data_IF_582054847674
#
_entry.id   IF_582054847674
#
_cell.length_a   1.000
_cell.length_b   1.000
_cell.length_c   1.000
_cell.angle_alpha   90.00
_cell.angle_beta   90.00
_cell.angle_gamma   90.00
#
_symmetry.space_group_name_H-M   'P 1'
#
loop_
_entity.id
_entity.type
_entity.pdbx_description
1 polymer ?
#
# COMPACT_ATOMS: atom_id res chain seq x y z
N UNK A 1 -29.16 10.90 15.38
CA UNK A 1 -28.40 10.62 14.85
C UNK A 1 -27.49 11.51 13.48
N UNK A 2 -26.68 12.07 13.72
CA UNK A 2 -25.94 13.25 12.31
C UNK A 2 -26.28 12.21 11.17
N UNK A 3 -26.43 12.60 9.93
CA UNK A 3 -26.43 12.36 9.03
C UNK A 3 -25.15 12.25 8.21
N UNK A 4 -24.43 11.36 7.01
CA UNK A 4 -22.94 11.19 6.35
C UNK A 4 -23.23 12.36 6.00
N UNK A 5 -24.37 12.94 5.07
CA UNK A 5 -24.31 13.72 4.88
C UNK A 5 -24.17 15.13 4.92
N UNK A 6 -24.84 15.54 6.68
CA UNK A 6 -24.74 16.64 7.10
C UNK A 6 -23.19 16.35 7.72
N UNK A 7 -22.70 15.35 8.37
CA UNK A 7 -20.99 15.40 8.66
C UNK A 7 -19.99 15.98 7.64
N UNK A 8 -20.58 15.66 6.12
CA UNK A 8 -19.45 15.80 5.00
C UNK A 8 -19.87 17.60 4.37
N UNK A 9 -20.32 18.44 4.94
CA UNK A 9 -20.93 19.34 4.60
C UNK A 9 -20.43 20.36 5.22
N UNK A 10 -19.78 21.33 4.35
CA UNK A 10 -18.32 21.90 4.39
C UNK A 10 -16.42 21.28 4.53
N UNK A 11 -16.70 20.28 4.55
CA UNK A 11 -15.70 19.43 4.88
C UNK A 11 -15.21 19.38 3.46
N UNK A 12 -14.09 19.92 2.94
CA UNK A 12 -13.06 19.68 1.70
C UNK A 12 -12.46 18.63 1.67
N UNK A 13 -12.69 17.64 1.53
CA UNK A 13 -11.15 16.77 1.34
C UNK A 13 -9.29 17.31 0.92
N UNK A 14 -8.85 16.91 1.74
CA UNK A 14 -7.38 17.49 1.72
C UNK A 14 -6.90 17.29 0.59
N UNK A 15 -5.59 18.16 0.32
CA UNK A 15 -4.81 17.81 -0.80
C UNK A 15 -4.28 16.16 -1.25
N UNK A 16 -4.58 15.15 -1.86
CA UNK A 16 -3.75 13.96 -2.02
C UNK A 16 -2.49 14.43 -1.92
N UNK A 17 -2.06 13.48 -0.73
CA UNK A 17 -0.61 12.96 -0.82
C UNK A 17 -0.23 11.26 -0.68
N UNK A 18 0.82 10.89 -2.04
CA UNK A 18 1.00 9.61 -2.19
C UNK A 18 1.70 9.26 -0.66
N UNK A 19 0.52 8.17 0.06
CA UNK A 19 1.27 7.79 1.58
C UNK A 19 0.85 6.71 1.53
N UNK A 20 1.72 4.95 1.83
CA UNK A 20 1.48 3.81 2.13
C UNK A 20 0.57 3.98 3.13
N UNK A 21 -0.27 2.74 3.37
CA UNK A 21 -1.41 2.76 4.81
C UNK A 21 -1.43 1.60 5.25
N UNK A 22 -0.47 1.55 6.30
CA UNK A 22 -1.12 -0.29 6.74
C UNK A 22 -2.46 -0.12 7.48
N UNK A 23 -2.90 -1.09 7.55
CA UNK A 23 -4.15 -1.57 7.95
C UNK A 23 -4.01 -2.85 8.80
N UNK A 24 -3.80 -3.01 10.47
CA UNK A 24 -3.10 -3.81 11.10
C UNK A 24 -4.08 -4.94 11.05
N UNK A 25 -5.53 -4.73 11.11
CA UNK A 25 -6.64 -5.68 11.40
C UNK A 25 -6.72 -6.81 10.40
N UNK A 26 -6.27 -6.39 9.03
CA UNK A 26 -6.25 -6.76 7.78
C UNK A 26 -5.21 -7.39 7.57
N UNK A 27 -3.72 -6.97 7.93
CA UNK A 27 -2.22 -7.13 7.51
C UNK A 27 -2.22 -6.89 6.42
N UNK A 28 -2.57 -5.79 5.86
CA UNK A 28 -2.65 -5.15 4.57
C UNK A 28 -1.93 -3.63 4.65
N UNK A 29 -1.23 -3.58 3.77
CA UNK A 29 -0.49 -1.76 2.54
C UNK A 29 -1.18 -1.57 1.96
N UNK A 30 -2.01 -0.79 1.70
CA UNK A 30 -2.40 0.09 0.88
C UNK A 30 -1.12 1.59 0.71
N UNK A 31 -1.21 1.46 -0.50
CA UNK A 31 -0.49 2.92 -1.51
C UNK A 31 -1.44 3.00 -2.33
N UNK A 32 -2.24 4.42 -2.79
CA UNK A 32 -2.32 5.13 -3.61
C UNK A 32 -1.35 6.53 -3.76
N UNK A 33 -0.57 6.56 -5.28
CA UNK A 33 0.19 7.34 -5.61
C UNK A 33 -0.65 8.10 -6.84
N UNK A 34 -1.62 8.00 -7.18
CA UNK A 34 -2.07 9.21 -7.98
C UNK A 34 -3.55 8.84 -7.13
N UNK A 35 -4.60 10.26 -7.20
CA UNK A 35 -5.51 10.19 -7.06
C UNK A 35 -6.40 10.57 -8.55
N UNK A 36 -6.65 9.47 -8.69
CA UNK A 36 -7.89 8.82 -9.62
C UNK A 36 -9.13 8.10 -9.27
N UNK A 37 -9.75 7.99 -9.66
CA UNK A 37 -11.32 7.17 -9.10
C UNK A 37 -10.55 5.63 -10.42
N UNK A 38 -10.50 4.23 -9.15
CA UNK A 38 -10.31 3.58 -9.71
C UNK A 38 -10.84 2.03 -9.33
N UNK A 39 -10.42 0.85 -10.18
CA UNK A 39 -10.96 -0.09 -9.50
C UNK A 39 -10.05 -0.84 -9.28
N UNK A 40 -10.15 -2.60 -8.72
CA UNK A 40 -9.52 -3.30 -8.01
C UNK A 40 -8.88 -4.32 -9.08
N UNK A 41 -8.25 -4.81 -9.25
CA UNK A 41 -7.61 -5.75 -10.11
C UNK A 41 -6.26 -6.71 -9.41
N UNK A 42 -7.18 -7.87 -9.05
CA UNK A 42 -6.47 -8.94 -7.88
C UNK A 42 -5.12 -9.55 -8.92
N UNK A 43 -4.16 -9.38 -8.40
CA UNK A 43 -3.00 -10.34 -9.50
C UNK A 43 -2.41 -11.58 -8.83
N UNK A 44 -2.58 -11.32 -7.15
CA UNK A 44 -2.75 -12.76 -7.02
C UNK A 44 -3.12 -12.90 -5.04
N UNK A 45 -3.08 -13.71 -4.93
CA UNK A 45 -3.57 -13.92 -3.36
C UNK A 45 -3.10 -12.60 -2.50
N UNK A 46 -2.03 -12.34 -2.53
CA UNK A 46 -1.29 -11.17 -1.54
C UNK A 46 -1.10 -9.98 -2.52
N UNK A 47 -1.35 -9.72 -3.97
CA UNK A 47 -0.84 -8.22 -4.12
C UNK A 47 -2.69 -8.04 -5.04
N UNK A 48 -3.33 -6.95 -5.05
CA UNK A 48 -4.01 -6.32 -5.71
C UNK A 48 -3.79 -4.68 -6.07
N UNK A 49 -3.76 -4.95 -7.38
CA UNK A 49 -3.44 -3.44 -8.04
C UNK A 49 -4.31 -2.71 -8.00
N UNK A 50 -4.59 -0.89 -8.13
CA UNK A 50 -5.44 -0.15 -8.52
C UNK A 50 -5.47 0.32 -9.51
N UNK A 51 -6.15 0.40 -10.54
CA UNK A 51 -5.89 0.77 -12.00
C UNK A 51 -7.44 1.86 -11.81
N UNK A 52 -6.99 3.36 -12.75
CA UNK A 52 -7.80 4.20 -12.70
C UNK A 52 -8.82 4.06 -14.02
N UNK A 53 -9.87 4.30 -13.86
CA UNK A 53 -11.58 4.32 -14.82
C UNK A 53 -10.91 4.67 -16.14
N UNK A 54 -10.59 5.72 -15.95
CA UNK A 54 -10.19 6.46 -17.03
C UNK A 54 -8.94 6.17 -18.11
N UNK A 55 -8.13 5.72 -17.65
CA UNK A 55 -6.72 5.35 -18.57
C UNK A 55 -6.26 3.98 -18.39
N UNK A 56 -6.75 2.97 -17.55
CA UNK A 56 -6.30 1.67 -17.33
C UNK A 56 -4.97 1.52 -16.66
N UNK A 57 -4.32 2.87 -16.11
CA UNK A 57 -3.05 3.09 -15.80
C UNK A 57 -2.67 2.66 -14.02
N UNK A 58 -2.18 1.68 -13.72
CA UNK A 58 -2.03 1.94 -12.02
C UNK A 58 -1.85 3.04 -11.31
N UNK A 59 -2.68 3.23 -10.38
CA UNK A 59 -2.52 4.30 -9.57
C UNK A 59 -2.81 3.71 -7.89
N UNK A 60 -2.34 2.48 -7.28
CA UNK A 60 -2.13 2.02 -6.40
C UNK A 60 -2.11 0.96 -6.07
N UNK A 61 -1.94 0.33 -5.08
CA UNK A 61 -1.74 -1.24 -4.35
C UNK A 61 -2.05 -1.76 -3.05
N UNK A 62 -2.40 -2.63 -2.77
CA UNK A 62 -2.72 -3.58 -1.99
C UNK A 62 -1.71 -4.53 -1.69
N UNK A 63 -1.21 -4.48 -0.66
CA UNK A 63 -0.36 -5.77 -0.41
C UNK A 63 -0.99 -6.73 0.84
N UNK A 64 -1.38 -7.79 1.00
CA UNK A 64 -1.81 -8.88 1.74
C UNK A 64 -0.60 -9.62 2.70
N UNK A 65 -1.12 -9.93 4.09
CA UNK A 65 0.25 -10.80 4.77
C UNK A 65 1.39 -9.99 5.21
N UNK A 66 1.48 -8.70 4.72
CA UNK A 66 2.64 -8.30 5.23
C UNK A 66 3.86 -8.49 6.23
N UNK A 67 3.31 -8.80 7.53
CA UNK A 67 4.36 -9.46 8.52
C UNK A 67 4.31 -10.79 8.07
N UNK A 68 3.42 -11.63 7.40
CA UNK A 68 4.05 -12.74 7.32
C UNK A 68 5.09 -12.77 5.95
N UNK A 69 5.06 -12.32 4.91
CA UNK A 69 5.96 -12.09 3.79
C UNK A 69 7.36 -11.80 4.31
N UNK A 70 7.13 -10.61 5.78
CA UNK A 70 9.10 -10.14 6.23
C UNK A 70 9.31 -10.94 6.84
N UNK A 71 8.87 -11.65 7.59
CA UNK A 71 9.50 -13.08 8.59
C UNK A 71 9.93 -14.05 7.98
N UNK A 72 8.93 -14.26 6.58
CA UNK A 72 9.92 -16.10 5.83
C UNK A 72 10.52 -15.51 4.81
N UNK A 73 11.38 -14.41 5.09
CA UNK A 73 12.36 -13.87 4.21
C UNK A 73 13.64 -13.54 5.33
N UNK A 74 13.47 -14.01 6.56
CA UNK A 74 14.52 -14.15 7.44
C UNK A 74 14.86 -12.89 7.86
N UNK A 75 13.53 -11.95 8.21
CA UNK A 75 13.66 -10.09 8.17
C UNK A 75 14.85 -9.42 7.31
N UNK A 76 15.71 -10.15 6.48
CA UNK A 76 16.01 -9.24 5.63
C UNK A 76 17.04 -7.82 6.49
N UNK A 77 16.88 -8.04 7.57
CA UNK A 77 17.27 -6.96 8.65
C UNK A 77 16.58 -5.89 8.71
N UNK A 78 15.08 -5.65 8.40
CA UNK A 78 13.94 -5.13 8.29
C UNK A 78 12.86 -5.87 9.56
N UNK A 79 13.87 -5.36 10.67
CA UNK A 79 12.71 -5.76 11.69
C UNK A 79 11.48 -4.26 12.09
N UNK A 80 10.53 -4.68 11.87
CA UNK A 80 9.20 -3.68 12.01
C UNK A 80 9.60 -3.29 13.81
N UNK A 81 9.85 -2.68 13.46
CA UNK A 81 10.65 -1.65 14.79
C UNK A 81 10.76 -0.75 14.69
N UNK A 82 9.40 0.32 15.52
CA UNK A 82 9.18 1.83 15.24
C UNK A 82 10.22 2.37 14.46
N UNK A 83 10.02 1.82 12.98
CA UNK A 83 10.83 2.81 12.14
C UNK A 83 10.24 2.64 10.85
N UNK A 84 10.85 3.94 9.86
CA UNK A 84 10.10 3.72 8.17
C UNK A 84 10.14 2.22 7.92
N UNK A 85 9.69 1.70 7.21
CA UNK A 85 9.54 0.74 6.34
C UNK A 85 9.47 1.10 4.54
N UNK A 86 10.50 0.85 3.63
CA UNK A 86 11.05 1.16 2.53
C UNK A 86 9.99 0.01 1.86
N UNK A 87 8.66 1.07 0.76
CA UNK A 87 8.16 0.18 -0.19
C UNK A 87 8.97 -0.83 -1.17
N UNK A 88 10.06 -0.32 -1.50
CA UNK A 88 11.17 -1.10 -2.17
C UNK A 88 11.63 -2.65 -1.49
N UNK A 89 11.46 -2.36 0.18
CA UNK A 89 11.91 -4.01 0.81
C UNK A 89 10.67 -4.76 0.47
N UNK A 90 9.43 -4.21 0.75
CA UNK A 90 8.80 -5.23 0.76
C UNK A 90 7.92 -5.44 -0.92
N UNK A 91 8.39 -4.60 -1.97
CA UNK A 91 8.03 -5.13 -3.25
C UNK A 91 9.37 -6.22 -3.93
N UNK A 92 10.38 -6.16 -3.12
CA UNK A 92 11.53 -6.75 -3.42
C UNK A 92 11.07 -7.98 -2.77
N UNK A 93 10.19 -8.07 -1.75
CA UNK A 93 10.29 -9.32 -0.85
C UNK A 93 8.72 -10.03 -1.58
N UNK A 94 8.42 -9.33 -2.23
CA UNK A 94 7.04 -9.87 -2.98
C UNK A 94 7.69 -10.44 -4.25
N UNK A 95 9.02 -9.63 -4.72
CA UNK A 95 8.98 -10.43 -5.87
C UNK A 95 9.95 -11.73 -5.93
N UNK A 96 10.79 -11.44 -4.71
CA UNK A 96 11.74 -12.89 -4.35
C UNK A 96 10.80 -13.99 -3.92
N UNK A 97 10.17 -14.06 -3.26
CA UNK A 97 9.13 -14.60 -3.39
C UNK A 97 8.46 -15.43 -4.44
N UNK A 98 8.08 -14.59 -5.23
CA UNK A 98 7.41 -15.35 -6.85
C UNK A 98 8.34 -14.65 -7.88
N UNK A 99 9.06 -16.37 -8.31
CA UNK A 99 9.84 -16.13 -9.57
C UNK A 99 8.87 -17.13 -10.62
N UNK A 100 8.72 -15.85 -11.74
CA UNK A 100 9.03 -14.77 -12.48
C UNK A 100 8.52 -13.97 -11.68
N UNK A 101 8.58 -12.44 -11.47
CA UNK A 101 8.42 -11.14 -11.06
C UNK A 101 6.97 -10.71 -12.28
N UNK A 102 5.90 -11.13 -11.81
CA UNK A 102 4.35 -10.79 -12.58
C UNK A 102 4.95 -9.06 -13.46
N UNK A 103 4.83 -9.25 -14.34
CA UNK A 103 4.61 -7.32 -14.92
C UNK A 103 4.31 -6.11 -14.38
N UNK A 104 3.55 -6.21 -13.36
CA UNK A 104 3.22 -4.82 -12.97
C UNK A 104 4.04 -4.82 -11.87
N UNK A 105 5.04 -5.64 -11.49
CA UNK A 105 5.77 -5.33 -10.52
C UNK A 105 7.11 -3.81 -10.93
N UNK A 106 6.62 -3.83 -12.63
CA UNK A 106 7.78 -2.41 -13.03
C UNK A 106 7.35 -1.62 -12.54
N UNK A 107 6.01 -1.30 -13.32
CA UNK A 107 5.07 0.52 -12.50
C UNK A 107 4.85 0.27 -11.22
N UNK A 108 5.34 -0.33 -10.21
CA UNK A 108 5.15 -0.38 -8.80
C UNK A 108 6.46 0.25 -8.45
N UNK A 109 7.79 -0.53 -8.83
CA UNK A 109 9.05 0.07 -8.57
C UNK A 109 8.93 1.46 -9.11
N UNK A 110 8.61 1.88 -10.14
CA UNK A 110 8.52 3.79 -10.83
C UNK A 110 7.81 4.31 -9.27
N UNK A 111 6.90 3.70 -8.73
CA UNK A 111 5.94 4.27 -7.81
C UNK A 111 6.48 4.50 -6.87
N UNK A 112 7.47 3.34 -6.51
CA UNK A 112 8.26 3.52 -4.99
C UNK A 112 9.10 4.82 -4.36
N UNK A 113 9.31 5.03 -6.44
CA UNK A 113 10.49 6.39 -6.30
C UNK A 113 9.89 7.51 -6.22
N UNK A 114 8.79 7.39 -6.33
CA UNK A 114 7.71 8.37 -5.84
C UNK A 114 7.42 9.12 -4.81
N UNK A 115 7.64 8.13 -3.70
CA UNK A 115 7.05 7.99 -2.18
C UNK A 115 8.76 8.57 -1.29
N UNK A 116 8.75 9.28 -0.59
CA UNK A 116 9.14 9.18 0.78
C UNK A 116 9.63 9.07 2.20
N UNK A 117 8.06 7.86 1.64
CA UNK A 117 7.06 7.90 3.19
C UNK A 117 7.88 7.15 4.29
N UNK A 118 7.74 7.53 5.11
CA UNK A 118 8.91 7.44 6.67
C UNK A 118 6.83 7.29 7.47
N UNK A 119 7.54 5.88 8.30
CA UNK A 119 6.16 5.99 9.18
C UNK A 119 6.40 5.72 10.76
N UNK A 120 5.59 6.20 11.24
CA UNK A 120 5.61 6.08 12.82
C UNK A 120 4.50 5.21 13.25
N UNK A 121 5.11 4.17 14.02
CA UNK A 121 4.36 2.70 14.58
C UNK A 121 3.19 3.18 15.79
N UNK A 122 2.97 4.11 15.98
CA UNK A 122 1.92 4.68 16.37
C UNK A 122 0.45 3.82 16.56
N UNK A 123 0.21 3.93 15.07
CA UNK A 123 -0.90 3.57 14.26
C UNK A 123 -1.27 1.89 14.58
N UNK A 124 -0.04 1.33 14.61
CA UNK A 124 0.12 0.25 14.83
C UNK A 124 -0.30 -0.67 15.50
N UNK A 125 -0.51 -0.23 17.06
CA UNK A 125 0.15 -0.97 18.06
C UNK A 125 -1.35 -0.16 19.10
N UNK A 126 -2.57 -0.03 18.54
CA UNK A 126 -3.84 0.72 19.02
C UNK A 126 -4.91 -1.03 18.99
N UNK A 127 -4.12 -1.95 18.66
CA UNK A 127 -5.23 -2.97 18.67
C UNK A 127 -4.91 -4.61 18.86
#
# INVERSE_FOLDING_TARGET
MADLTEYLEGKRPGEFSPRPVYVPEGDSLFFYFKEDESYAERVDELLTVYRSQATGKMVGCQIKNVRSLLKQMGDFGVQIVDGPIDLRVIFTAYAMNKMPPPPALSELWQAAQLSPARFSVKELAAA
#
